data_IF_002080010297
#
_entry.id   IF_002080010297
#
_cell.length_a   1.000
_cell.length_b   1.000
_cell.length_c   1.000
_cell.angle_alpha   90.00
_cell.angle_beta   90.00
_cell.angle_gamma   90.00
#
_symmetry.space_group_name_H-M   'P 1'
#
loop_
_entity.id
_entity.type
_entity.pdbx_description
1 polymer ?
#
# COMPACT_ATOMS: atom_id res chain seq x y z
N UNK A 1 4.63 61.13 16.71
CA UNK A 1 4.35 60.28 15.76
C UNK A 1 3.80 60.77 14.95
N UNK A 2 5.08 60.81 13.45
CA UNK A 2 4.66 61.75 12.42
C UNK A 2 3.35 61.12 12.09
N UNK A 3 2.19 61.53 11.44
CA UNK A 3 0.63 61.24 10.41
C UNK A 3 0.94 60.78 9.47
N UNK A 4 2.29 60.63 8.75
CA UNK A 4 3.00 59.74 7.25
C UNK A 4 3.21 58.22 8.12
N UNK A 5 4.18 58.24 9.06
CA UNK A 5 4.46 57.14 9.91
C UNK A 5 3.30 56.52 10.24
N UNK A 6 1.42 57.09 10.88
CA UNK A 6 0.91 56.42 11.14
C UNK A 6 0.18 56.04 10.01
N UNK A 7 0.35 56.19 8.95
CA UNK A 7 -0.81 56.01 7.65
C UNK A 7 0.17 54.78 7.08
N UNK A 8 1.44 54.98 6.84
CA UNK A 8 1.89 53.55 6.36
C UNK A 8 2.01 52.02 7.18
N UNK A 9 1.72 52.72 8.95
CA UNK A 9 2.11 51.59 9.71
C UNK A 9 0.01 50.54 9.27
N UNK A 10 -0.95 51.96 9.17
CA UNK A 10 -2.17 51.25 8.68
C UNK A 10 -2.52 50.38 7.72
N UNK A 11 -1.64 50.94 6.36
CA UNK A 11 -1.99 49.97 5.57
C UNK A 11 -0.71 48.89 5.22
N UNK A 12 0.32 48.86 6.26
CA UNK A 12 0.96 47.70 6.09
C UNK A 12 0.33 47.01 7.08
N UNK A 13 -0.67 47.14 8.03
CA UNK A 13 -1.33 45.85 8.73
C UNK A 13 -2.37 45.80 8.05
N UNK A 14 -2.79 46.86 7.46
CA UNK A 14 -3.72 46.02 6.42
C UNK A 14 -3.55 44.98 4.69
N UNK A 15 -2.47 45.29 4.64
CA UNK A 15 -1.65 44.23 3.53
C UNK A 15 -1.80 42.82 4.13
N UNK A 16 -0.94 42.73 5.90
CA UNK A 16 -0.85 41.66 6.53
C UNK A 16 -2.17 40.69 6.75
N UNK A 17 -3.06 41.56 7.05
CA UNK A 17 -4.37 41.50 7.35
C UNK A 17 -5.16 40.11 5.93
N UNK A 18 -4.79 41.15 4.94
CA UNK A 18 -5.47 40.46 3.45
C UNK A 18 -4.73 39.54 2.88
N UNK A 19 -3.43 38.98 2.70
CA UNK A 19 -2.43 37.94 2.70
C UNK A 19 -3.12 37.07 3.52
N UNK A 20 -2.79 37.20 4.95
CA UNK A 20 -3.49 36.69 6.04
C UNK A 20 -4.69 35.88 5.70
N UNK A 21 -5.86 36.84 5.06
CA UNK A 21 -6.81 36.09 4.95
C UNK A 21 -7.07 35.35 3.28
N UNK A 22 -6.65 36.27 2.71
CA UNK A 22 -5.80 35.38 1.00
C UNK A 22 -5.54 33.50 1.31
N UNK A 23 -4.36 33.49 2.26
CA UNK A 23 -4.12 32.31 2.46
C UNK A 23 -4.97 31.38 3.06
N UNK A 24 -5.64 31.76 3.99
CA UNK A 24 -6.83 31.12 4.77
C UNK A 24 -8.20 30.62 3.98
N UNK A 25 -8.40 31.98 3.05
CA UNK A 25 -9.39 31.42 2.15
C UNK A 25 -9.14 30.25 0.92
N UNK A 26 -8.06 30.07 0.65
CA UNK A 26 -7.63 29.35 -0.36
C UNK A 26 -6.68 27.74 0.25
N UNK A 27 -6.74 27.77 1.21
CA UNK A 27 -5.87 26.88 1.61
C UNK A 27 -6.58 26.01 2.87
N UNK A 28 -7.53 26.84 3.42
CA UNK A 28 -8.25 26.37 4.44
C UNK A 28 -9.51 26.07 4.86
N UNK A 29 -10.43 27.07 3.96
CA UNK A 29 -11.48 27.15 3.50
C UNK A 29 -12.60 26.17 2.69
N UNK A 30 -11.31 25.76 1.61
CA UNK A 30 -11.86 24.67 1.00
C UNK A 30 -11.38 22.96 1.53
N UNK A 31 -11.53 22.61 2.79
CA UNK A 31 -11.10 21.11 2.44
C UNK A 31 -11.24 20.13 1.28
N UNK A 32 -10.00 19.51 0.77
CA UNK A 32 -10.77 18.57 -0.50
C UNK A 32 -11.98 17.78 -0.03
N UNK A 33 -12.99 17.51 -0.86
CA UNK A 33 -13.74 16.86 -0.78
C UNK A 33 -13.13 15.06 -0.90
N UNK A 34 -13.81 14.65 0.06
CA UNK A 34 -13.50 12.95 -0.06
C UNK A 34 -13.88 12.91 -1.34
N UNK A 35 -12.97 11.96 -2.61
CA UNK A 35 -13.99 11.88 -3.72
C UNK A 35 -14.73 10.54 -2.59
N UNK A 36 -15.74 10.60 -3.17
CA UNK A 36 -17.00 9.67 -2.96
C UNK A 36 -16.75 8.75 -4.38
N UNK A 37 -15.68 7.67 -3.53
CA UNK A 37 -15.76 6.41 -4.45
C UNK A 37 -17.05 5.72 -3.50
N UNK A 38 -18.58 5.99 -3.85
CA UNK A 38 -19.38 5.32 -3.33
C UNK A 38 -19.62 4.80 -4.88
N UNK A 39 -19.52 3.08 -4.36
CA UNK A 39 -19.85 2.45 -6.28
C UNK A 39 -21.41 2.81 -6.19
N UNK A 40 -22.20 3.52 -7.45
CA UNK A 40 -23.45 3.45 -7.51
C UNK A 40 -24.26 2.57 -7.11
N UNK A 41 -24.84 2.40 -6.17
CA UNK A 41 -25.42 1.50 -5.85
C UNK A 41 -26.63 0.73 -6.55
N UNK A 42 -25.98 -0.14 -7.31
CA UNK A 42 -27.59 -1.13 -8.37
C UNK A 42 -28.04 -1.53 -7.05
N UNK A 43 -29.46 -1.04 -7.13
CA UNK A 43 -30.72 -2.25 -6.71
C UNK A 43 -30.16 -3.21 -6.66
N UNK A 44 -29.48 -4.43 -5.79
CA UNK A 44 -29.37 -5.96 -6.06
C UNK A 44 -30.76 -6.47 -5.55
N UNK A 45 -31.32 -7.10 -6.56
CA UNK A 45 -32.84 -7.92 -5.78
C UNK A 45 -31.79 -8.83 -4.99
N UNK A 46 -32.98 -9.12 -3.33
CA UNK A 46 -32.46 -9.58 -2.25
C UNK A 46 -31.84 -11.29 -2.33
N UNK A 47 -32.39 -12.04 -3.69
CA UNK A 47 -32.77 -12.93 -3.92
C UNK A 47 -31.72 -13.99 -4.65
N UNK A 48 -30.97 -13.18 -4.83
CA UNK A 48 -29.46 -14.43 -5.49
C UNK A 48 -28.15 -14.29 -5.39
N UNK A 49 -27.71 -14.88 -4.06
CA UNK A 49 -26.15 -14.99 -4.34
C UNK A 49 -25.29 -15.19 -5.32
N UNK A 50 -24.39 -14.66 -6.23
CA UNK A 50 -23.54 -15.49 -6.72
C UNK A 50 -23.07 -17.31 -6.46
N UNK A 51 -23.25 -18.06 -7.05
CA UNK A 51 -22.71 -19.07 -6.68
C UNK A 51 -21.28 -19.35 -7.52
N UNK A 52 -20.09 -19.29 -6.66
CA UNK A 52 -18.77 -19.92 -7.18
C UNK A 52 -18.29 -21.33 -8.06
N UNK A 53 -18.23 -21.10 -9.34
CA UNK A 53 -18.01 -21.67 -10.08
C UNK A 53 -16.62 -23.22 -9.88
N UNK A 54 -17.29 -24.43 -9.80
CA UNK A 54 -16.34 -25.14 -9.98
C UNK A 54 -15.11 -25.23 -10.74
N UNK A 55 -13.41 -25.66 -9.86
CA UNK A 55 -12.58 -25.52 -10.54
C UNK A 55 -12.21 -27.04 -10.70
N UNK A 56 -11.85 -27.18 -12.27
CA UNK A 56 -11.51 -28.01 -13.22
C UNK A 56 -10.09 -28.33 -13.27
N UNK A 57 -9.71 -29.14 -12.07
CA UNK A 57 -8.69 -29.70 -12.22
C UNK A 57 -8.14 -30.29 -13.44
N UNK A 58 -7.28 -29.58 -14.33
CA UNK A 58 -7.03 -30.39 -15.33
C UNK A 58 -5.23 -31.13 -14.57
N UNK A 59 -4.75 -31.77 -14.62
CA UNK A 59 -3.79 -33.12 -14.40
C UNK A 59 -4.02 -34.81 -14.92
N UNK A 60 -3.65 -34.70 -15.65
CA UNK A 60 -3.14 -36.36 -15.87
C UNK A 60 -3.39 -37.22 -15.53
N UNK A 61 -3.98 -38.23 -16.43
CA UNK A 61 -4.13 -39.60 -16.04
C UNK A 61 -2.81 -40.50 -14.87
N UNK A 62 -4.06 -40.69 -13.78
CA UNK A 62 -3.58 -42.20 -12.72
C UNK A 62 -4.16 -43.28 -12.81
N UNK A 63 -3.45 -44.19 -13.21
CA UNK A 63 -3.97 -45.48 -13.53
C UNK A 63 -5.48 -46.31 -12.66
N UNK A 64 -6.78 -46.22 -12.81
CA UNK A 64 -7.65 -47.08 -12.43
C UNK A 64 -6.63 -48.52 -11.51
N UNK A 65 -6.75 -48.52 -10.46
CA UNK A 65 -6.44 -49.89 -9.88
C UNK A 65 -7.66 -50.56 -9.19
N UNK A 66 -8.27 -51.78 -9.64
CA UNK A 66 -9.22 -52.07 -9.66
C UNK A 66 -8.65 -52.93 -7.79
N UNK A 67 -9.35 -52.62 -6.78
CA UNK A 67 -8.91 -53.55 -5.42
C UNK A 67 -10.76 -53.76 -5.13
N UNK A 68 -10.97 -55.08 -5.37
CA UNK A 68 -11.63 -56.01 -4.72
C UNK A 68 -11.69 -56.21 -3.31
N UNK A 69 -11.97 -55.83 -2.08
CA UNK A 69 -12.23 -55.51 -0.42
C UNK A 69 -13.37 -55.87 -0.57
N UNK A 70 -13.63 -56.76 0.61
CA UNK A 70 -14.94 -56.88 1.70
C UNK A 70 -15.13 -55.95 2.88
N UNK A 71 -16.16 -55.86 2.99
CA UNK A 71 -17.03 -55.33 4.30
C UNK A 71 -16.45 -55.83 5.61
N UNK A 72 -15.61 -55.15 6.56
CA UNK A 72 -14.89 -55.32 7.58
C UNK A 72 -15.87 -54.03 8.25
N UNK A 73 -16.01 -53.98 9.44
CA UNK A 73 -16.47 -53.15 10.39
C UNK A 73 -14.96 -52.16 10.97
N UNK A 74 -15.08 -51.08 10.67
CA UNK A 74 -13.90 -50.60 11.42
C UNK A 74 -14.53 -49.25 11.78
N UNK A 75 -14.54 -48.67 12.81
CA UNK A 75 -14.87 -47.40 12.99
C UNK A 75 -14.44 -45.86 12.42
N UNK A 76 -16.06 -45.43 12.09
CA UNK A 76 -15.71 -44.33 11.21
C UNK A 76 -15.50 -43.45 11.97
N UNK A 77 -13.81 -42.79 12.45
CA UNK A 77 -13.50 -41.59 12.59
C UNK A 77 -14.29 -41.01 11.73
N UNK A 78 -15.15 -39.93 12.73
CA UNK A 78 -15.64 -38.77 11.86
C UNK A 78 -14.17 -37.92 11.81
N UNK A 79 -14.44 -37.41 10.43
CA UNK A 79 -13.18 -36.04 9.61
C UNK A 79 -13.44 -35.27 10.52
N UNK A 80 -12.07 -35.13 10.92
CA UNK A 80 -11.74 -34.20 12.21
C UNK A 80 -12.75 -32.81 11.64
N UNK A 81 -13.35 -32.16 12.16
CA UNK A 81 -14.12 -30.87 11.98
C UNK A 81 -13.15 -30.18 10.81
N UNK A 82 -13.52 -29.62 9.62
CA UNK A 82 -12.34 -28.84 8.60
C UNK A 82 -12.61 -27.69 9.54
N UNK A 83 -11.31 -27.17 9.81
CA UNK A 83 -11.60 -25.66 10.81
C UNK A 83 -12.57 -24.75 9.96
N UNK A 84 -13.08 -24.59 10.70
CA UNK A 84 -14.37 -23.31 11.01
C UNK A 84 -13.53 -22.41 10.19
N UNK A 85 -14.37 -21.77 9.27
CA UNK A 85 -14.01 -20.77 8.39
C UNK A 85 -13.05 -19.64 9.57
N UNK A 86 -12.00 -19.68 9.53
CA UNK A 86 -11.06 -19.02 10.28
C UNK A 86 -11.10 -17.21 9.76
N UNK A 87 -11.85 -17.15 10.37
CA UNK A 87 -11.49 -15.04 10.14
C UNK A 87 -10.07 -14.81 10.61
N UNK A 88 -9.12 -15.34 9.48
CA UNK A 88 -7.67 -14.78 9.86
C UNK A 88 -7.94 -13.10 10.10
N UNK A 89 -7.57 -13.24 11.70
CA UNK A 89 -6.89 -12.25 12.57
C UNK A 89 -5.79 -11.27 11.67
N UNK A 90 -6.01 -10.83 10.85
CA UNK A 90 -4.80 -10.00 10.15
C UNK A 90 -4.65 -8.65 11.49
N UNK A 91 -3.29 -9.01 11.75
CA UNK A 91 -2.44 -8.10 12.33
C UNK A 91 -2.13 -6.81 11.42
N UNK A 92 -3.02 -5.32 11.87
CA UNK A 92 -1.94 -4.71 10.58
C UNK A 92 -0.44 -4.20 11.66
N UNK A 93 0.36 -3.98 11.00
CA UNK A 93 1.85 -4.06 11.73
C UNK A 93 2.49 -2.60 11.09
N UNK A 94 1.69 -1.34 10.01
CA UNK A 94 2.03 -0.46 9.63
C UNK A 94 0.90 0.77 9.84
N UNK A 95 0.56 1.09 10.18
CA UNK A 95 -0.29 2.60 10.22
C UNK A 95 -0.24 3.61 9.40
N UNK A 96 0.93 4.18 9.06
CA UNK A 96 1.50 5.15 8.04
C UNK A 96 1.65 5.12 6.43
N UNK A 97 1.58 6.53 6.12
CA UNK A 97 0.86 6.38 4.69
C UNK A 97 2.47 5.88 3.32
N UNK A 98 2.29 4.07 3.10
CA UNK A 98 3.19 3.55 2.42
C UNK A 98 3.14 3.85 1.27
N UNK A 99 4.34 3.64 0.29
CA UNK A 99 4.29 3.72 -1.36
C UNK A 99 4.92 1.78 -1.39
N UNK A 100 3.95 1.47 -2.67
CA UNK A 100 4.33 0.37 -3.12
C UNK A 100 4.62 -0.65 -2.64
N UNK A 101 3.88 -1.12 -1.59
CA UNK A 101 4.26 -2.35 -0.45
C UNK A 101 4.37 -3.86 -1.34
N UNK A 102 5.58 -4.55 -1.50
CA UNK A 102 5.60 -5.56 -2.42
C UNK A 102 6.25 -6.74 -1.37
N UNK A 103 6.16 -7.68 -1.76
CA UNK A 103 6.42 -9.22 -0.67
C UNK A 103 7.75 -9.61 -2.15
N UNK A 104 9.35 -9.61 -1.46
CA UNK A 104 10.37 -10.24 -2.17
C UNK A 104 10.81 -11.51 -1.92
N UNK A 105 11.43 -11.91 -2.75
CA UNK A 105 12.02 -13.25 -2.99
C UNK A 105 11.71 -14.11 -1.75
N UNK A 106 12.30 -13.54 -0.47
CA UNK A 106 12.43 -13.95 0.74
C UNK A 106 11.18 -14.09 1.51
N UNK A 107 10.19 -13.29 1.02
CA UNK A 107 8.50 -13.58 1.85
C UNK A 107 8.56 -12.22 3.25
N UNK A 108 9.63 -11.23 2.89
CA UNK A 108 9.76 -9.95 3.30
C UNK A 108 9.34 -9.01 2.69
N UNK A 109 8.43 -8.13 3.48
CA UNK A 109 7.37 -7.13 2.49
C UNK A 109 8.60 -5.89 2.63
N UNK A 110 9.07 -5.17 1.27
CA UNK A 110 9.71 -3.99 1.14
C UNK A 110 8.85 -2.76 0.76
N UNK A 111 9.08 -1.97 1.51
CA UNK A 111 8.26 0.12 1.36
C UNK A 111 8.56 0.84 1.30
N UNK A 112 8.02 1.70 1.00
CA UNK A 112 8.66 3.32 1.41
C UNK A 112 7.71 4.28 2.40
N UNK A 113 8.45 4.96 2.91
CA UNK A 113 7.56 5.54 4.05
C UNK A 113 7.88 6.92 3.35
N UNK A 114 6.44 7.69 3.05
CA UNK A 114 6.76 8.88 2.43
C UNK A 114 6.76 9.86 3.75
N UNK A 115 6.56 9.82 5.02
CA UNK A 115 6.75 10.47 6.29
C UNK A 115 8.23 10.52 6.34
N UNK A 116 8.90 9.95 6.66
CA UNK A 116 10.56 10.03 6.75
C UNK A 116 11.46 9.95 5.32
N UNK A 117 11.08 9.13 4.59
CA UNK A 117 11.50 9.39 3.29
C UNK A 117 12.62 8.18 3.02
N UNK A 118 12.28 6.90 3.99
CA UNK A 118 13.13 5.89 3.91
C UNK A 118 12.45 4.81 3.56
N UNK A 119 13.17 3.89 3.08
CA UNK A 119 13.11 2.32 2.88
C UNK A 119 13.39 1.46 3.74
N UNK A 120 12.24 0.53 3.58
CA UNK A 120 11.72 -0.44 5.03
C UNK A 120 11.75 -1.36 4.33
N UNK A 121 12.19 -2.83 5.35
CA UNK A 121 12.09 -4.44 4.70
C UNK A 121 11.06 -4.53 6.20
N UNK A 122 10.22 -5.33 6.27
CA UNK A 122 9.23 -5.76 7.14
C UNK A 122 9.49 -7.70 7.16
N UNK A 123 10.23 -8.26 8.23
CA UNK A 123 10.25 -9.51 7.95
C UNK A 123 9.54 -10.12 9.23
N UNK A 124 8.33 -11.36 9.09
CA UNK A 124 7.61 -11.36 10.55
C UNK A 124 7.49 -10.40 11.50
N UNK A 125 7.13 -9.20 10.97
CA UNK A 125 6.32 -7.83 11.69
C UNK A 125 7.40 -7.22 12.65
N UNK A 126 8.69 -7.91 12.01
CA UNK A 126 9.40 -6.61 12.38
C UNK A 126 10.17 -5.82 11.20
N UNK A 127 10.23 -4.49 11.36
CA UNK A 127 10.80 -3.24 10.63
C UNK A 127 12.06 -3.33 10.51
N UNK A 128 13.11 -3.19 9.01
CA UNK A 128 14.28 -2.73 9.65
C UNK A 128 14.56 -1.84 8.42
N UNK A 129 15.45 -0.67 8.70
CA UNK A 129 15.52 0.54 7.14
C UNK A 129 16.83 -0.48 6.20
N UNK A 130 16.59 -0.60 4.92
CA UNK A 130 17.06 -0.73 3.93
C UNK A 130 17.99 0.02 3.49
N UNK A 131 17.92 1.57 3.52
CA UNK A 131 19.17 2.27 3.58
C UNK A 131 19.23 3.55 4.84
N UNK A 132 20.25 3.99 4.88
CA UNK A 132 20.54 5.35 5.40
C UNK A 132 20.33 6.35 4.32
N UNK A 133 20.44 6.43 3.58
CA UNK A 133 19.27 7.72 2.20
C UNK A 133 18.32 7.91 2.67
N UNK A 134 18.21 9.07 2.72
CA UNK A 134 16.56 9.70 2.44
C UNK A 134 16.24 9.87 0.87
N UNK A 135 15.15 9.62 0.43
CA UNK A 135 14.71 9.89 -0.65
C UNK A 135 13.37 10.55 -0.40
N UNK A 136 13.51 11.94 -0.90
CA UNK A 136 12.40 12.61 -0.76
C UNK A 136 11.33 13.00 -1.72
N UNK A 137 10.46 12.89 -1.60
CA UNK A 137 9.55 13.12 -2.41
C UNK A 137 9.05 12.13 -3.37
N UNK A 138 9.37 10.72 -3.22
CA UNK A 138 8.92 9.82 -4.41
C UNK A 138 7.70 9.53 -4.57
N UNK A 139 7.44 9.53 -5.96
CA UNK A 139 6.12 9.33 -6.57
C UNK A 139 5.95 7.87 -6.65
N UNK A 140 6.56 7.05 -7.24
CA UNK A 140 6.38 5.38 -6.83
C UNK A 140 7.69 5.13 -6.86
N UNK A 141 7.74 3.65 -6.76
CA UNK A 141 8.91 2.75 -6.81
C UNK A 141 8.50 1.35 -7.26
N UNK A 142 9.50 0.86 -8.25
CA UNK A 142 8.90 -0.43 -8.66
C UNK A 142 10.88 -1.12 -8.46
N UNK A 143 9.99 -2.40 -7.49
CA UNK A 143 11.15 -3.16 -6.77
C UNK A 143 11.25 -3.94 -7.35
N UNK A 144 12.41 -5.02 -7.42
CA UNK A 144 13.11 -6.01 -8.09
C UNK A 144 12.22 -7.00 -7.67
N UNK A 145 12.52 -8.19 -8.36
CA UNK A 145 11.53 -9.17 -7.74
C UNK A 145 12.92 -10.33 -7.26
N UNK A 146 14.11 -10.23 -7.25
CA UNK A 146 14.69 -10.76 -7.15
C UNK A 146 16.43 -10.20 -6.15
N UNK A 147 16.62 -9.19 -6.16
CA UNK A 147 17.77 -8.59 -5.49
C UNK A 147 17.14 -7.33 -4.65
N UNK A 148 17.93 -6.67 -3.65
CA UNK A 148 17.49 -5.53 -3.04
C UNK A 148 18.09 -4.06 -3.85
N UNK A 149 17.00 -4.27 -5.09
CA UNK A 149 17.23 -3.09 -6.04
C UNK A 149 15.61 -2.80 -6.50
N UNK A 150 15.51 -1.22 -6.52
CA UNK A 150 14.79 -0.40 -7.07
C UNK A 150 14.61 0.08 -7.85
N UNK A 151 13.79 0.66 -8.41
CA UNK A 151 13.75 2.19 -9.88
C UNK A 151 12.89 3.04 -8.75
N UNK A 152 13.14 3.99 -8.83
CA UNK A 152 12.44 5.15 -7.89
C UNK A 152 12.10 5.97 -8.91
N UNK A 153 11.05 6.65 -8.50
CA UNK A 153 10.21 7.46 -10.11
C UNK A 153 9.91 9.03 -8.86
N UNK A 154 10.21 9.96 -9.66
CA UNK A 154 9.72 11.42 -9.10
C UNK A 154 8.78 11.88 -9.41
N UNK A 155 8.01 12.73 -9.50
CA UNK A 155 7.19 13.49 -9.85
C UNK A 155 7.27 14.53 -10.80
N UNK A 156 8.73 15.08 -10.87
CA UNK A 156 9.71 15.74 -12.34
C UNK A 156 9.78 14.73 -12.76
N UNK A 157 9.20 13.76 -13.10
CA UNK A 157 9.94 12.73 -14.02
C UNK A 157 11.21 12.10 -14.38
N UNK A 158 11.43 12.67 -13.51
CA UNK A 158 13.40 11.56 -13.03
C UNK A 158 13.15 10.17 -12.31
N UNK A 159 13.94 9.44 -12.61
CA UNK A 159 13.81 8.48 -12.41
C UNK A 159 15.04 7.47 -12.03
N UNK A 160 15.70 7.14 -11.23
CA UNK A 160 16.72 6.63 -10.30
C UNK A 160 16.56 5.31 -10.04
N UNK A 161 17.96 4.44 -10.30
CA UNK A 161 17.77 3.30 -10.03
C UNK A 161 18.62 3.08 -8.86
N UNK A 162 18.51 2.50 -7.66
CA UNK A 162 18.94 2.20 -6.32
C UNK A 162 19.18 0.76 -5.77
N UNK A 163 20.89 0.43 -5.66
CA UNK A 163 20.64 -0.94 -5.12
C UNK A 163 20.60 -0.88 -3.76
N UNK A 164 20.25 -1.55 -2.73
CA UNK A 164 20.27 -1.43 -1.11
C UNK A 164 21.18 -1.84 -0.51
N UNK A 165 21.82 -3.37 -0.95
CA UNK A 165 22.92 -4.32 -0.56
C UNK A 165 24.19 -3.26 -0.92
N UNK A 166 24.46 -2.72 -2.18
CA UNK A 166 25.78 -2.18 -2.68
C UNK A 166 25.88 -0.57 -2.14
N UNK A 167 24.35 -0.23 -2.30
CA UNK A 167 24.23 1.70 -1.78
C UNK A 167 24.86 2.14 -2.63
N UNK A 168 24.43 1.99 -4.21
CA UNK A 168 25.01 2.65 -5.49
C UNK A 168 23.31 2.89 -6.38
N UNK A 169 23.80 4.11 -6.24
CA UNK A 169 22.92 5.09 -6.86
C UNK A 169 23.33 5.46 -8.72
N UNK A 170 22.15 5.23 -9.35
CA UNK A 170 22.39 5.48 -10.95
C UNK A 170 21.05 6.50 -11.13
N UNK A 171 21.65 7.88 -12.20
CA UNK A 171 20.42 8.29 -12.45
C UNK A 171 19.61 7.52 -14.09
N UNK A 172 18.88 7.21 -14.51
CA UNK A 172 18.11 6.73 -15.88
C UNK A 172 18.24 7.98 -16.67
N UNK A 173 18.50 7.70 -17.94
CA UNK A 173 17.96 8.82 -19.08
C UNK A 173 16.41 8.29 -19.67
N UNK A 174 15.94 9.62 -19.83
CA UNK A 174 14.81 9.75 -20.08
C UNK A 174 14.30 8.97 -21.72
#
# INVERSE_FOLDING_TARGET
MDKKRLIFIGIFAVAVIGIGYLMYAVFLKKSPTPLDTTPKDTTIDTNNLPTSGSFTQSGTTGSTQTGTGTTGGGNIVSPSALPESGIRKVSKVIEENIISPKINSNGNVNFYNSIDGKFYTSSNGQISEMSDQVFFNVENVIWSGMKNESIIEYPDGSNIYYNFDTKVQKTLPK
#
